data_IF_359585433951
#
_entry.id   IF_359585433951
#
_cell.length_a   1.000
_cell.length_b   1.000
_cell.length_c   1.000
_cell.angle_alpha   90.00
_cell.angle_beta   90.00
_cell.angle_gamma   90.00
#
_symmetry.space_group_name_H-M   'P 1'
#
loop_
_entity.id
_entity.type
_entity.pdbx_description
1 polymer ?
#
# COMPACT_ATOMS: atom_id res chain seq x y z
N UNK A 1 -18.98 -62.46 -13.91
CA UNK A 1 -19.05 -61.88 -14.95
C UNK A 1 -19.54 -60.49 -14.72
N UNK A 2 -18.85 -59.50 -14.42
CA UNK A 2 -19.08 -58.28 -15.02
C UNK A 2 -20.00 -57.93 -15.93
N UNK A 3 -20.97 -56.65 -15.47
CA UNK A 3 -20.67 -55.22 -15.05
C UNK A 3 -21.75 -54.65 -14.48
N UNK A 4 -21.70 -53.49 -13.62
CA UNK A 4 -20.93 -52.42 -13.66
C UNK A 4 -21.28 -51.69 -12.34
N UNK A 5 -20.81 -50.35 -11.69
CA UNK A 5 -20.97 -49.56 -10.74
C UNK A 5 -21.65 -47.80 -10.94
N UNK A 6 -22.54 -47.86 -10.89
CA UNK A 6 -22.86 -45.93 -11.31
C UNK A 6 -24.23 -45.40 -9.77
N UNK A 7 -23.74 -44.69 -9.63
CA UNK A 7 -22.84 -43.25 -9.98
C UNK A 7 -23.78 -42.31 -9.14
N UNK A 8 -22.95 -41.80 -8.14
CA UNK A 8 -23.68 -40.46 -7.22
C UNK A 8 -22.80 -39.72 -6.13
N UNK A 9 -21.47 -39.99 -6.53
CA UNK A 9 -20.68 -38.65 -5.09
C UNK A 9 -21.36 -37.44 -5.42
N UNK A 10 -21.83 -37.05 -4.18
CA UNK A 10 -21.81 -35.87 -3.91
C UNK A 10 -20.96 -34.47 -4.21
N UNK A 11 -21.27 -33.88 -4.79
CA UNK A 11 -19.89 -32.67 -5.24
C UNK A 11 -20.58 -31.53 -3.95
N UNK A 12 -19.58 -31.14 -3.08
CA UNK A 12 -19.66 -30.44 -2.37
C UNK A 12 -18.43 -28.79 -3.05
N UNK A 13 -20.08 -28.55 -3.34
CA UNK A 13 -19.27 -26.72 -3.68
C UNK A 13 -18.58 -26.17 -2.66
N UNK A 14 -17.26 -26.02 -2.42
CA UNK A 14 -16.70 -25.50 -1.81
C UNK A 14 -16.52 -23.80 -2.27
N UNK A 15 -17.34 -23.21 -1.87
CA UNK A 15 -17.37 -21.90 -2.02
C UNK A 15 -15.73 -21.15 -1.41
N UNK A 16 -15.11 -20.84 -2.17
CA UNK A 16 -13.68 -20.34 -2.01
C UNK A 16 -14.27 -18.90 -2.37
N UNK A 17 -14.39 -18.40 -0.64
CA UNK A 17 -14.23 -16.35 -0.18
C UNK A 17 -12.77 -16.49 -0.64
N UNK A 18 -12.15 -16.27 -1.96
CA UNK A 18 -11.22 -15.16 -2.22
C UNK A 18 -11.09 -14.03 -1.56
N UNK A 19 -10.56 -13.36 -0.76
CA UNK A 19 -10.47 -12.27 -0.17
C UNK A 19 -10.04 -11.24 -1.23
N UNK A 20 -11.11 -10.41 -1.55
CA UNK A 20 -10.96 -9.11 -1.89
C UNK A 20 -9.94 -8.06 -1.64
N UNK A 21 -8.57 -8.48 -1.86
CA UNK A 21 -7.60 -7.74 -1.68
C UNK A 21 -7.73 -6.47 -2.40
N UNK A 22 -8.08 -5.26 -2.00
CA UNK A 22 -8.25 -4.07 -2.29
C UNK A 22 -7.76 -3.41 -3.41
N UNK A 23 -8.18 -3.55 -4.83
CA UNK A 23 -7.54 -3.34 -6.05
C UNK A 23 -7.29 -1.91 -5.81
N UNK A 24 -6.81 -1.38 -5.01
CA UNK A 24 -6.43 0.19 -5.40
C UNK A 24 -5.22 0.33 -5.90
N UNK A 25 -5.70 0.16 -7.17
CA UNK A 25 -4.72 0.08 -8.49
C UNK A 25 -4.71 1.73 -9.27
N UNK A 26 -5.14 2.13 -8.61
CA UNK A 26 -5.42 3.88 -9.16
C UNK A 26 -4.08 4.53 -9.58
N UNK A 27 -3.27 4.48 -9.65
CA UNK A 27 -2.10 4.60 -10.34
C UNK A 27 -0.77 4.09 -9.78
N UNK A 28 0.27 4.12 -10.37
CA UNK A 28 1.86 3.57 -10.01
C UNK A 28 2.50 4.90 -8.98
N UNK A 29 3.61 4.39 -8.14
CA UNK A 29 4.00 5.21 -7.52
C UNK A 29 4.66 6.61 -8.03
N UNK A 30 5.41 5.79 -9.53
CA UNK A 30 6.20 6.80 -9.98
C UNK A 30 5.14 8.04 -11.00
N UNK A 31 3.98 7.85 -11.02
CA UNK A 31 2.56 8.49 -11.33
C UNK A 31 3.01 9.82 -10.04
N UNK A 32 2.44 9.07 -9.16
CA UNK A 32 2.89 9.80 -7.70
C UNK A 32 3.45 10.67 -7.71
N UNK A 33 5.15 10.49 -7.99
CA UNK A 33 6.12 10.85 -7.68
C UNK A 33 6.39 11.94 -8.77
N UNK A 34 6.24 11.95 -9.86
CA UNK A 34 6.19 12.74 -11.11
C UNK A 34 4.78 14.11 -10.94
N UNK A 35 3.72 13.54 -10.26
CA UNK A 35 2.96 14.54 -9.76
C UNK A 35 3.56 15.57 -8.71
N UNK A 36 3.39 15.08 -7.83
CA UNK A 36 4.31 15.46 -6.29
C UNK A 36 5.55 16.63 -6.49
N UNK A 37 6.50 15.75 -7.51
CA UNK A 37 7.65 17.00 -7.95
C UNK A 37 7.49 17.72 -8.30
N UNK A 38 6.04 18.33 -9.04
CA UNK A 38 5.63 19.66 -9.70
C UNK A 38 4.82 20.04 -8.72
N UNK A 39 4.26 20.36 -7.61
CA UNK A 39 3.92 20.89 -6.67
C UNK A 39 4.72 21.82 -5.88
N UNK A 40 4.74 23.47 -6.29
CA UNK A 40 5.60 23.85 -6.20
C UNK A 40 5.68 24.33 -4.33
N UNK A 41 7.05 24.15 -4.25
CA UNK A 41 7.36 24.45 -2.16
C UNK A 41 7.19 25.71 -1.82
N UNK A 42 6.05 25.93 -1.85
CA UNK A 42 5.66 27.46 -0.91
C UNK A 42 4.13 27.67 -0.67
N UNK A 43 4.20 28.40 0.75
CA UNK A 43 3.10 28.73 1.19
C UNK A 43 1.92 28.61 0.92
N UNK A 44 1.76 28.84 0.17
CA UNK A 44 0.25 28.72 -0.92
C UNK A 44 -0.06 27.34 -1.69
N UNK A 45 0.62 26.80 -1.46
CA UNK A 45 0.84 24.91 -2.34
C UNK A 45 -0.30 24.33 -1.69
N UNK A 46 -0.89 24.18 -0.77
CA UNK A 46 -1.60 23.20 -0.41
C UNK A 46 -2.78 24.07 -0.52
N UNK A 47 -3.35 25.15 -0.98
CA UNK A 47 -3.86 25.57 -1.61
C UNK A 47 -4.78 25.36 -2.58
N UNK A 48 -3.74 24.92 -3.44
CA UNK A 48 -3.72 24.17 -5.02
C UNK A 48 -4.88 22.59 -4.90
N UNK A 49 -5.69 22.97 -5.54
CA UNK A 49 -6.60 21.63 -5.76
C UNK A 49 -5.83 20.29 -6.13
N UNK A 50 -4.67 20.36 -6.31
CA UNK A 50 -3.87 19.04 -6.96
C UNK A 50 -3.31 18.90 -5.66
N UNK A 51 -3.05 19.96 -5.45
CA UNK A 51 -1.59 19.72 -4.66
C UNK A 51 -3.01 18.59 -2.92
N UNK A 52 -3.68 19.34 -2.60
CA UNK A 52 -4.77 18.82 -1.87
C UNK A 52 -5.05 17.63 -2.15
N UNK A 53 -5.00 16.96 -3.15
CA UNK A 53 -5.55 15.71 -3.91
C UNK A 53 -4.50 14.52 -3.45
N UNK A 54 -3.17 15.19 -3.88
CA UNK A 54 -2.03 14.58 -3.36
C UNK A 54 -1.85 14.40 -1.96
N UNK A 55 -2.22 15.24 -1.21
CA UNK A 55 -2.08 14.86 0.32
C UNK A 55 -3.25 14.25 1.24
N UNK A 56 -4.67 13.66 -0.12
CA UNK A 56 -5.31 12.91 0.49
C UNK A 56 -4.94 11.68 0.00
N UNK A 57 -4.49 11.39 -1.38
CA UNK A 57 -4.39 10.14 -1.33
C UNK A 57 -2.88 9.45 -1.20
N UNK A 58 -1.76 10.30 -0.77
CA UNK A 58 -0.76 9.72 0.13
C UNK A 58 -0.95 10.04 1.89
N UNK A 59 -1.57 10.52 2.06
CA UNK A 59 -2.43 10.24 3.61
C UNK A 59 -3.20 9.29 3.77
N UNK A 60 -4.20 8.73 2.96
CA UNK A 60 -4.82 7.37 3.24
C UNK A 60 -3.83 6.58 2.61
N UNK A 61 -3.04 6.26 1.97
CA UNK A 61 -2.44 5.15 1.53
C UNK A 61 -1.04 5.19 2.90
N UNK A 62 -0.73 5.97 3.58
CA UNK A 62 -0.16 6.09 4.64
C UNK A 62 -0.58 5.34 6.13
N UNK A 63 -2.07 6.04 6.24
CA UNK A 63 -2.78 5.66 7.27
C UNK A 63 -3.36 3.56 6.68
N UNK A 64 -3.87 3.97 5.53
CA UNK A 64 -4.07 2.07 5.69
C UNK A 64 -2.24 1.06 5.65
N UNK A 65 -1.07 1.48 5.35
CA UNK A 65 -0.17 0.80 5.50
C UNK A 65 0.07 0.68 7.00
N UNK A 66 0.28 1.96 7.82
CA UNK A 66 0.20 2.15 9.22
C UNK A 66 -0.83 1.05 10.00
N UNK A 67 -2.24 0.97 9.52
CA UNK A 67 -3.41 0.08 10.42
C UNK A 67 -2.77 -1.66 9.25
N UNK A 68 -2.65 -1.70 8.47
CA UNK A 68 -2.04 -3.04 7.81
C UNK A 68 -0.89 -3.30 8.92
N UNK A 69 0.09 -2.86 9.00
CA UNK A 69 1.04 -3.11 10.05
C UNK A 69 1.01 -3.04 12.04
N UNK A 70 -0.19 -2.63 12.18
CA UNK A 70 -0.38 -2.90 13.61
C UNK A 70 -1.69 -3.81 13.24
N UNK A 71 -2.27 -3.94 12.62
CA UNK A 71 -3.26 -5.35 12.73
C UNK A 71 -2.39 -6.54 12.47
N UNK A 72 -1.49 -6.75 11.46
CA UNK A 72 -0.60 -7.73 11.29
C UNK A 72 0.50 -8.43 12.56
N UNK A 73 0.92 -7.05 13.02
CA UNK A 73 1.53 -6.92 14.70
C UNK A 73 0.50 -7.88 15.90
N UNK A 74 -0.75 -6.97 16.16
CA UNK A 74 -1.72 -7.35 16.82
C UNK A 74 -2.07 -9.31 16.51
N UNK A 75 -1.95 -9.38 15.26
CA UNK A 75 -1.97 -11.14 14.65
C UNK A 75 -0.70 -11.70 14.90
N UNK A 76 -0.04 -11.36 15.79
CA UNK A 76 1.35 -11.81 15.93
C UNK A 76 2.01 -12.62 14.53
N UNK A 77 1.38 -11.96 13.11
CA UNK A 77 2.21 -12.03 11.94
C UNK A 77 3.33 -11.37 11.94
N UNK A 78 4.36 -12.02 10.63
CA UNK A 78 5.43 -10.86 10.72
C UNK A 78 5.07 -9.61 10.42
N UNK A 79 5.87 -8.22 10.30
CA UNK A 79 5.51 -7.16 9.09
C UNK A 79 7.02 -6.84 9.52
N UNK A 80 7.15 -6.07 8.49
CA UNK A 80 8.73 -5.23 8.18
C UNK A 80 8.31 -3.69 9.07
N UNK A 81 7.56 -3.33 9.49
CA UNK A 81 7.74 -2.11 10.36
C UNK A 81 6.39 -2.30 11.31
N UNK A 82 7.23 -1.59 12.05
CA UNK A 82 6.77 -1.39 13.77
C UNK A 82 6.51 -0.22 13.75
N UNK A 83 5.33 0.67 13.99
CA UNK A 83 4.90 2.15 13.51
C UNK A 83 4.76 2.11 14.93
N UNK A 84 4.81 3.56 15.48
CA UNK A 84 4.61 3.68 16.99
C UNK A 84 3.12 4.62 17.01
N UNK A 85 2.34 4.64 18.14
CA UNK A 85 0.92 5.76 18.00
C UNK A 85 1.17 6.70 16.97
N UNK A 86 2.34 7.52 17.27
CA UNK A 86 1.76 8.61 16.22
C UNK A 86 2.68 8.83 14.95
N UNK A 87 2.50 8.41 14.20
CA UNK A 87 4.20 8.43 13.15
C UNK A 87 3.54 9.63 12.51
N UNK A 88 4.79 10.83 12.70
CA UNK A 88 4.94 12.28 12.19
C UNK A 88 5.39 11.34 10.36
N UNK A 89 5.03 12.51 9.62
CA UNK A 89 5.62 12.70 8.25
C UNK A 89 5.88 13.63 8.09
N UNK A 90 7.52 13.85 7.60
CA UNK A 90 7.97 14.85 6.95
C UNK A 90 7.46 14.71 5.33
N UNK A 91 7.30 15.82 4.54
CA UNK A 91 6.42 15.46 3.32
C UNK A 91 7.37 15.73 2.59
N UNK A 92 8.88 16.11 2.54
CA UNK A 92 10.16 16.37 2.12
C UNK A 92 11.51 15.18 2.19
N UNK A 93 11.27 14.38 3.19
CA UNK A 93 11.62 13.25 3.81
C UNK A 93 10.79 12.42 2.97
N UNK A 94 9.83 12.19 2.75
CA UNK A 94 9.05 11.47 2.45
C UNK A 94 9.24 11.33 0.47
N UNK A 95 8.83 12.03 0.03
CA UNK A 95 9.49 12.29 -1.15
C UNK A 95 10.70 12.19 -2.06
N UNK A 96 12.00 12.73 -1.01
CA UNK A 96 13.29 12.43 -1.05
C UNK A 96 13.40 10.79 -1.11
N UNK A 97 12.62 9.91 -0.08
CA UNK A 97 13.25 8.48 -0.03
C UNK A 97 12.46 8.09 -1.50
N UNK A 98 10.79 8.51 -2.17
CA UNK A 98 10.76 7.77 -3.11
C UNK A 98 11.89 8.40 -4.41
N UNK A 99 11.97 9.34 -4.66
CA UNK A 99 12.90 10.35 -5.36
C UNK A 99 13.99 9.13 -5.51
N UNK A 100 14.87 8.71 -4.58
CA UNK A 100 15.26 7.59 -4.64
C UNK A 100 15.35 6.36 -4.83
N UNK A 101 14.02 5.80 -5.23
CA UNK A 101 13.68 4.46 -5.66
C UNK A 101 13.95 4.63 -7.21
N UNK A 102 14.48 3.88 -7.66
CA UNK A 102 14.55 3.73 -9.42
C UNK A 102 13.42 4.02 -9.97
N UNK A 103 13.32 4.64 -10.78
CA UNK A 103 12.23 5.06 -11.75
C UNK A 103 11.62 3.64 -12.03
N UNK A 104 11.98 2.86 -13.03
CA UNK A 104 11.78 1.46 -13.40
C UNK A 104 11.25 0.82 -12.20
N UNK A 105 11.76 0.90 -11.14
CA UNK A 105 11.07 0.18 -9.89
C UNK A 105 9.34 0.72 -9.62
N UNK A 106 9.80 2.05 -9.66
CA UNK A 106 8.82 3.25 -9.12
C UNK A 106 7.21 2.64 -9.91
N UNK A 107 7.11 2.93 -11.31
CA UNK A 107 6.94 2.43 -12.38
C UNK A 107 5.80 0.97 -11.96
N UNK A 108 6.61 0.18 -11.42
CA UNK A 108 6.20 -1.26 -10.72
C UNK A 108 5.62 -1.41 -9.41
N UNK A 109 5.51 -0.13 -8.77
CA UNK A 109 5.14 -0.06 -7.71
C UNK A 109 3.75 0.48 -7.45
N UNK A 110 2.68 -0.25 -6.63
CA UNK A 110 1.85 1.10 -5.63
C UNK A 110 2.31 2.15 -5.39
N UNK A 111 1.30 3.15 -5.07
CA UNK A 111 1.62 3.95 -4.17
C UNK A 111 1.63 3.36 -2.66
N UNK A 112 1.15 2.60 -2.27
CA UNK A 112 0.96 2.00 -0.68
C UNK A 112 2.05 1.06 -0.76
N UNK A 113 2.92 0.51 -1.69
CA UNK A 113 3.68 -0.14 -1.92
C UNK A 113 5.08 0.86 -1.33
N UNK A 114 5.55 2.09 -2.12
CA UNK A 114 6.45 3.05 -1.67
C UNK A 114 6.10 3.20 -0.10
N UNK A 115 4.59 3.61 0.62
CA UNK A 115 4.41 3.54 1.89
C UNK A 115 5.05 2.74 2.63
N UNK A 116 4.75 1.43 2.35
CA UNK A 116 5.03 0.30 3.57
C UNK A 116 6.66 -0.35 3.86
N UNK A 117 7.87 0.69 2.14
CA UNK A 117 9.63 0.46 2.39
C UNK A 117 9.61 1.85 3.07
N UNK A 118 8.95 2.66 2.82
CA UNK A 118 9.33 3.85 3.80
C UNK A 118 8.71 3.83 5.38
N UNK A 119 7.63 3.30 5.51
CA UNK A 119 7.61 2.68 7.22
C UNK A 119 8.28 2.10 7.59
N UNK A 120 8.86 0.68 6.87
CA UNK A 120 9.77 -0.53 7.38
C UNK A 120 11.13 0.49 7.46
N UNK A 121 11.32 0.98 6.98
CA UNK A 121 13.05 1.93 6.71
C UNK A 121 13.08 2.80 7.87
N UNK A 122 11.57 3.48 8.20
CA UNK A 122 11.69 4.93 9.24
C UNK A 122 11.45 4.30 10.47
N UNK A 123 10.42 2.93 10.53
CA UNK A 123 10.40 1.81 12.20
C UNK A 123 10.47 1.19 11.81
N UNK A 124 11.44 0.10 11.66
CA UNK A 124 11.85 -0.68 11.47
C UNK A 124 11.45 -1.86 12.78
N UNK A 125 11.11 -3.38 12.97
CA UNK A 125 10.90 -4.22 14.08
C UNK A 125 12.24 -4.09 14.41
N UNK A 126 12.59 -4.42 15.78
CA UNK A 126 13.91 -4.91 16.74
C UNK A 126 13.18 -5.87 17.40
#
# INVERSE_FOLDING_TARGET
MIRTISLGAAIALFAASAPDLAQAQTRTLDAFVAEANRVPRNATAAFRPSARRLLNEGGTAMREVIEEARAARAAGRPTAACPPERVEVDAGQLLGFFNAIPPSRRARMSVRDGFREWLASRHPCR
#
